data_IF_951818942741
#
_entry.id   IF_951818942741
#
_cell.length_a   1.000
_cell.length_b   1.000
_cell.length_c   1.000
_cell.angle_alpha   90.00
_cell.angle_beta   90.00
_cell.angle_gamma   90.00
#
_symmetry.space_group_name_H-M   'P 1'
#
loop_
_entity.id
_entity.type
_entity.pdbx_description
1 polymer ?
#
# COMPACT_ATOMS: atom_id res chain seq x y z
N UNK A 1 42.66 10.92 53.59
CA UNK A 1 43.87 11.49 52.94
C UNK A 1 43.72 11.52 51.21
N UNK A 2 44.12 13.09 50.96
CA UNK A 2 44.20 14.19 49.73
C UNK A 2 42.64 14.14 49.14
N UNK A 3 42.40 15.27 49.54
CA UNK A 3 42.38 16.63 49.08
C UNK A 3 41.30 16.95 48.14
N UNK A 4 40.42 17.33 48.20
CA UNK A 4 40.12 19.42 48.55
C UNK A 4 40.93 19.96 47.81
N UNK A 5 40.45 20.56 46.16
CA UNK A 5 40.86 21.77 45.77
C UNK A 5 39.44 22.49 45.25
N UNK A 6 38.40 23.17 45.67
CA UNK A 6 38.06 24.63 45.26
C UNK A 6 38.89 25.19 44.07
N UNK A 7 37.78 25.89 43.24
CA UNK A 7 38.31 26.95 42.37
C UNK A 7 37.16 27.36 42.11
N UNK A 8 37.02 28.48 42.65
CA UNK A 8 35.94 29.51 42.47
C UNK A 8 36.35 30.29 41.15
N UNK A 9 35.32 30.67 40.50
CA UNK A 9 35.42 31.26 38.92
C UNK A 9 33.95 31.66 38.70
N UNK A 10 33.71 32.69 39.22
CA UNK A 10 32.52 33.31 38.78
C UNK A 10 32.69 35.02 37.64
N UNK A 11 32.44 34.67 36.92
CA UNK A 11 32.06 36.08 35.49
C UNK A 11 30.78 35.97 34.85
N UNK A 12 30.22 37.30 35.05
CA UNK A 12 28.73 37.39 34.84
C UNK A 12 28.27 38.14 33.46
N UNK A 13 27.34 37.43 32.96
CA UNK A 13 25.97 38.56 31.79
C UNK A 13 27.14 38.37 30.71
N UNK A 14 25.83 37.19 29.51
CA UNK A 14 25.09 38.28 28.62
C UNK A 14 23.92 37.31 28.40
N UNK A 15 23.02 38.08 28.22
CA UNK A 15 21.57 37.14 27.68
C UNK A 15 21.67 36.66 25.96
N UNK A 16 20.71 35.56 26.11
CA UNK A 16 19.92 35.13 24.50
C UNK A 16 19.07 34.17 25.53
N UNK A 17 18.01 33.96 25.75
CA UNK A 17 17.30 32.84 25.28
C UNK A 17 17.07 32.40 24.34
N UNK A 18 18.30 31.68 23.86
CA UNK A 18 17.59 30.85 21.87
C UNK A 18 16.39 29.28 22.49
N UNK A 19 15.29 30.32 22.30
CA UNK A 19 14.18 29.73 21.43
C UNK A 19 14.59 28.40 20.87
N UNK A 20 13.71 27.65 20.73
CA UNK A 20 13.60 26.49 19.81
C UNK A 20 14.50 25.80 18.83
N UNK A 21 14.86 24.62 19.70
CA UNK A 21 15.06 23.47 18.36
C UNK A 21 14.40 22.24 18.86
N UNK A 22 12.98 22.29 19.05
CA UNK A 22 12.33 20.99 19.00
C UNK A 22 12.92 20.30 17.80
N UNK A 23 14.04 19.67 17.65
CA UNK A 23 14.15 18.92 16.63
C UNK A 23 12.71 18.07 16.24
N UNK A 24 11.61 19.01 15.54
CA UNK A 24 11.09 17.39 14.67
C UNK A 24 11.74 16.51 14.57
N UNK A 25 11.48 15.48 15.12
CA UNK A 25 11.16 14.28 15.03
C UNK A 25 10.37 14.47 13.71
N UNK A 26 11.02 14.40 12.60
CA UNK A 26 10.58 13.83 10.74
C UNK A 26 9.21 12.94 11.31
N UNK A 27 8.13 13.32 11.54
CA UNK A 27 6.84 12.66 10.56
C UNK A 27 7.55 11.68 10.19
N UNK A 28 7.82 10.86 10.34
CA UNK A 28 8.03 9.07 10.06
C UNK A 28 6.85 8.90 10.04
N UNK A 29 5.69 9.55 9.15
CA UNK A 29 4.62 9.06 8.82
C UNK A 29 4.80 7.42 8.28
N UNK A 30 5.04 6.68 9.52
CA UNK A 30 5.29 5.52 9.14
C UNK A 30 3.36 5.62 8.59
N UNK A 31 3.79 5.18 6.70
CA UNK A 31 2.48 4.75 6.24
C UNK A 31 2.43 2.86 6.88
N UNK A 32 1.31 3.58 8.14
CA UNK A 32 0.85 2.29 8.55
C UNK A 32 0.37 1.39 7.35
N UNK A 33 1.18 0.27 7.12
CA UNK A 33 1.23 -1.13 6.04
C UNK A 33 -0.46 -1.16 6.11
N UNK A 34 -1.08 -0.44 5.74
CA UNK A 34 -2.36 -0.86 5.71
C UNK A 34 -2.80 -1.65 4.62
N UNK A 35 -4.13 -1.91 4.80
CA UNK A 35 -4.62 -2.58 3.41
C UNK A 35 -4.40 -1.90 2.01
N UNK A 36 -4.86 -0.53 2.40
CA UNK A 36 -5.28 0.74 1.01
C UNK A 36 -3.89 1.05 0.39
N UNK A 37 -3.73 1.17 -1.27
CA UNK A 37 -3.24 1.40 -1.73
C UNK A 37 -3.61 0.95 -3.07
N UNK A 38 -2.39 0.10 -3.80
CA UNK A 38 -2.83 -0.18 -5.15
C UNK A 38 -1.49 -1.34 -5.47
N UNK A 39 -2.16 -2.49 -5.41
CA UNK A 39 -1.76 -4.10 -5.78
C UNK A 39 -1.87 -4.48 -7.38
N UNK A 40 -0.36 -4.44 -7.08
CA UNK A 40 -0.28 -5.08 -8.96
C UNK A 40 0.04 -6.36 -8.59
N UNK A 41 -0.56 -6.97 -9.57
CA UNK A 41 -0.50 -8.81 -9.99
C UNK A 41 -0.07 -9.38 -11.13
N UNK A 42 0.59 -10.60 -11.44
CA UNK A 42 0.82 -11.53 -12.64
C UNK A 42 -0.09 -12.25 -12.48
N UNK A 43 -1.15 -12.23 -12.83
CA UNK A 43 -2.25 -13.46 -13.26
C UNK A 43 -1.34 -14.36 -14.14
N UNK A 44 -1.37 -15.66 -13.99
CA UNK A 44 -0.69 -16.92 -15.17
C UNK A 44 -2.12 -17.84 -15.53
N UNK A 45 -2.85 -17.38 -16.85
CA UNK A 45 -3.65 -18.30 -17.36
C UNK A 45 -3.02 -19.13 -18.83
N UNK A 46 -3.72 -20.08 -18.97
CA UNK A 46 -3.31 -20.81 -20.10
C UNK A 46 -3.16 -19.81 -21.89
N UNK A 47 -3.39 -18.52 -22.16
CA UNK A 47 -3.17 -17.61 -23.22
C UNK A 47 -2.05 -17.26 -22.31
N UNK A 48 -1.03 -17.11 -21.25
CA UNK A 48 -0.35 -15.94 -21.14
C UNK A 48 -0.31 -15.57 -19.84
N UNK A 49 0.24 -14.40 -19.49
CA UNK A 49 0.24 -13.63 -18.32
C UNK A 49 -0.65 -12.11 -18.30
N UNK A 50 -1.49 -11.91 -17.58
CA UNK A 50 -1.84 -10.66 -17.57
C UNK A 50 -1.66 -10.02 -15.95
N UNK A 51 -0.83 -8.84 -16.43
CA UNK A 51 -1.27 -8.14 -15.48
C UNK A 51 -2.43 -7.10 -15.19
N UNK A 52 -2.96 -7.22 -13.95
CA UNK A 52 -3.80 -6.91 -13.25
C UNK A 52 -3.69 -6.34 -12.26
N UNK A 53 -4.03 -4.86 -11.89
CA UNK A 53 -4.08 -4.32 -10.23
C UNK A 53 -5.54 -4.11 -9.65
N UNK A 54 -5.13 -4.19 -8.73
CA UNK A 54 -6.48 -4.29 -7.88
C UNK A 54 -6.07 -2.65 -6.45
N UNK A 55 -6.97 -1.88 -6.74
CA UNK A 55 -6.65 -0.42 -6.00
C UNK A 55 -7.87 -0.52 -4.61
N UNK A 56 -7.34 -0.57 -3.64
CA UNK A 56 -7.98 -0.45 -2.38
C UNK A 56 -8.49 0.98 -1.47
N UNK A 57 -9.70 1.03 -1.53
CA UNK A 57 -9.56 2.14 -0.75
C UNK A 57 -10.19 1.82 0.58
N UNK A 58 -10.27 2.80 1.95
CA UNK A 58 -10.80 2.45 3.38
C UNK A 58 -12.06 3.26 3.20
N UNK A 59 -13.14 3.27 3.56
CA UNK A 59 -14.62 3.82 3.75
C UNK A 59 -14.95 4.54 5.22
N UNK A 60 -15.44 5.64 5.44
CA UNK A 60 -15.17 6.55 6.53
C UNK A 60 -16.09 5.09 7.63
N UNK A 61 -16.87 4.56 7.72
CA UNK A 61 -17.88 3.25 8.48
C UNK A 61 -16.29 1.96 8.69
N UNK A 62 -15.11 2.06 8.11
CA UNK A 62 -14.22 0.81 8.44
C UNK A 62 -14.09 -0.26 7.92
N UNK A 63 -15.33 0.01 6.45
CA UNK A 63 -15.07 -1.52 5.49
C UNK A 63 -14.51 -1.07 4.16
N UNK A 64 -14.53 -1.85 3.26
CA UNK A 64 -13.25 -1.12 1.98
C UNK A 64 -13.93 -1.42 0.58
N UNK A 65 -13.50 -0.09 0.23
CA UNK A 65 -13.71 -0.49 -1.53
C UNK A 65 -12.74 -0.92 -1.98
N UNK A 66 -13.14 -1.52 -3.48
CA UNK A 66 -11.99 -1.89 -4.60
C UNK A 66 -12.37 -1.54 -5.96
N UNK A 67 -11.33 -1.55 -6.60
CA UNK A 67 -11.73 -1.62 -8.21
C UNK A 67 -10.87 -2.55 -8.94
N UNK A 68 -10.90 -2.85 -10.08
CA UNK A 68 -10.05 -4.03 -10.34
C UNK A 68 -9.80 -3.23 -11.80
N UNK A 69 -8.16 -2.93 -12.64
CA UNK A 69 -7.34 -2.71 -13.42
C UNK A 69 -6.96 -3.66 -14.41
N UNK A 70 -7.35 -4.46 -15.52
CA UNK A 70 -6.29 -4.90 -16.43
C UNK A 70 -5.66 -4.26 -17.48
N UNK A 71 -4.39 -4.23 -17.07
CA UNK A 71 -3.14 -3.42 -17.88
C UNK A 71 -3.72 -3.95 -19.37
N UNK A 72 -3.04 -5.40 -19.42
CA UNK A 72 -2.96 -5.35 -20.67
C UNK A 72 -4.22 -5.11 -21.91
N UNK A 73 -5.40 -5.17 -21.07
CA UNK A 73 -6.63 -5.15 -21.75
C UNK A 73 -7.05 -3.99 -21.82
N UNK A 74 -6.33 -2.95 -21.32
CA UNK A 74 -7.09 -1.69 -21.57
C UNK A 74 -8.70 -1.25 -20.89
N UNK A 75 -9.18 -2.14 -19.61
CA UNK A 75 -10.38 -2.58 -18.93
C UNK A 75 -10.77 -1.00 -18.63
N UNK A 76 -9.94 -0.07 -18.10
CA UNK A 76 -10.16 0.75 -17.08
C UNK A 76 -10.14 0.03 -15.39
N UNK A 77 -11.28 0.66 -14.94
CA UNK A 77 -11.18 0.92 -13.24
C UNK A 77 -12.29 0.05 -13.34
N UNK A 78 -12.88 -1.11 -13.16
CA UNK A 78 -14.06 -1.75 -12.56
C UNK A 78 -14.44 -2.02 -11.09
N UNK A 79 -15.44 -1.71 -10.56
CA UNK A 79 -15.92 -1.77 -9.39
C UNK A 79 -15.43 -3.21 -9.03
N UNK A 80 -15.37 -4.04 -7.51
CA UNK A 80 -15.94 -4.66 -6.75
C UNK A 80 -17.38 -4.83 -6.29
N UNK A 81 -18.17 -5.61 -6.28
CA UNK A 81 -19.24 -5.64 -5.77
C UNK A 81 -19.62 -5.83 -4.27
N UNK A 82 -18.46 -6.53 -3.41
CA UNK A 82 -18.17 -7.17 -2.31
C UNK A 82 -16.24 -7.31 -2.26
N UNK A 83 -15.88 -6.34 -1.19
CA UNK A 83 -14.72 -6.50 -0.33
C UNK A 83 -14.88 -6.46 0.83
N UNK A 84 -14.37 -7.58 1.47
CA UNK A 84 -13.88 -7.54 2.86
C UNK A 84 -12.64 -8.29 2.98
N UNK A 85 -12.32 -7.58 4.34
CA UNK A 85 -10.88 -8.05 4.88
C UNK A 85 -11.34 -8.09 6.40
N UNK A 86 -10.59 -9.71 6.81
CA UNK A 86 -11.14 -10.38 8.08
C UNK A 86 -9.54 -11.49 8.18
N UNK A 87 -9.31 -11.31 9.66
CA UNK A 87 -8.73 -12.39 9.91
C UNK A 87 -7.11 -12.63 8.92
N UNK A 88 -6.39 -11.54 8.13
CA UNK A 88 -5.36 -11.17 6.98
C UNK A 88 -6.03 -11.86 6.10
N UNK A 89 -7.06 -12.44 5.69
CA UNK A 89 -7.66 -12.62 4.68
C UNK A 89 -8.80 -11.32 3.82
N UNK A 90 -8.21 -11.30 2.48
CA UNK A 90 -8.65 -10.13 1.78
C UNK A 90 -9.65 -11.19 0.54
N UNK A 91 -10.79 -10.76 0.81
CA UNK A 91 -11.98 -11.18 -0.01
C UNK A 91 -12.53 -10.14 -1.10
N UNK A 92 -12.19 -10.81 -2.50
CA UNK A 92 -13.23 -9.36 -3.55
C UNK A 92 -13.70 -10.26 -4.41
N UNK A 93 -15.23 -10.05 -5.24
CA UNK A 93 -16.03 -10.52 -5.92
C UNK A 93 -16.82 -9.81 -6.95
N UNK A 94 -16.63 -9.91 -7.89
CA UNK A 94 -17.58 -9.03 -8.82
C UNK A 94 -18.73 -10.06 -9.40
N UNK A 95 -20.41 -9.32 -9.51
CA UNK A 95 -20.94 -10.14 -9.58
C UNK A 95 -21.02 -11.29 -11.35
N UNK A 96 -20.05 -10.74 -12.16
CA UNK A 96 -19.74 -11.34 -13.74
C UNK A 96 -19.35 -12.41 -13.11
N UNK A 97 -19.03 -13.11 -12.28
CA UNK A 97 -18.44 -14.05 -11.39
C UNK A 97 -17.11 -14.74 -11.59
N UNK A 98 -16.31 -13.23 -11.03
CA UNK A 98 -14.99 -13.23 -10.17
C UNK A 98 -14.94 -13.20 -9.03
N UNK A 99 -13.73 -14.06 -8.54
CA UNK A 99 -13.71 -14.05 -7.07
C UNK A 99 -12.06 -13.94 -7.05
N UNK A 100 -11.85 -13.44 -6.06
CA UNK A 100 -10.23 -12.89 -5.73
C UNK A 100 -10.10 -13.40 -3.80
N UNK A 101 -9.31 -14.14 -3.26
CA UNK A 101 -9.53 -14.68 -2.43
C UNK A 101 -8.05 -15.04 -1.75
N UNK A 102 -7.63 -14.52 -0.60
CA UNK A 102 -6.06 -14.79 -0.53
C UNK A 102 -5.60 -14.17 1.19
N UNK A 103 -4.14 -14.47 1.09
CA UNK A 103 -3.93 -13.88 2.50
C UNK A 103 -2.89 -12.49 2.29
N UNK A 104 -2.58 -11.79 3.30
CA UNK A 104 -2.35 -10.61 3.48
C UNK A 104 -1.39 -10.39 3.72
N UNK A 105 -0.36 -10.29 3.63
CA UNK A 105 0.91 -9.84 4.53
C UNK A 105 1.30 -8.40 4.26
N UNK A 106 1.02 -7.47 5.22
CA UNK A 106 1.73 -6.17 4.95
C UNK A 106 2.84 -6.44 5.52
N UNK A 107 3.49 -6.61 6.11
CA UNK A 107 5.24 -6.87 5.98
C UNK A 107 6.13 -7.04 4.83
N UNK A 108 5.40 -7.60 4.10
CA UNK A 108 5.84 -8.15 2.90
C UNK A 108 5.70 -7.33 1.63
N UNK A 109 4.36 -6.65 1.61
CA UNK A 109 3.57 -6.02 0.86
C UNK A 109 3.63 -6.80 0.00
N UNK A 110 2.87 -8.32 0.19
CA UNK A 110 1.75 -9.10 -0.56
C UNK A 110 0.65 -9.48 -0.33
N UNK A 111 -0.22 -10.13 -1.41
CA UNK A 111 -1.08 -10.80 -0.92
C UNK A 111 -1.20 -12.13 -1.78
N UNK A 112 -0.95 -13.02 -1.23
CA UNK A 112 -1.56 -14.24 -2.41
C UNK A 112 -2.09 -14.68 -2.41
N UNK A 113 -3.29 -14.57 -3.28
CA UNK A 113 -4.28 -14.84 -3.93
C UNK A 113 -4.43 -15.95 -4.81
N UNK A 114 -5.68 -16.69 -4.78
CA UNK A 114 -6.77 -17.08 -6.22
C UNK A 114 -7.13 -16.70 -6.75
N UNK A 115 -6.97 -16.48 -7.53
CA UNK A 115 -8.22 -15.52 -9.16
C UNK A 115 -9.25 -16.82 -9.53
N UNK A 116 -10.40 -16.67 -9.31
CA UNK A 116 -11.30 -17.36 -9.75
C UNK A 116 -12.79 -16.79 -10.76
N UNK A 117 -12.55 -17.66 -11.95
CA UNK A 117 -13.84 -17.58 -12.61
C UNK A 117 -14.33 -18.43 -13.56
N UNK A 118 -15.74 -19.00 -12.60
CA UNK A 118 -16.12 -20.25 -13.32
C UNK A 118 -15.75 -21.41 -12.06
N UNK A 119 -15.95 -22.26 -13.19
CA UNK A 119 -14.44 -23.66 -12.85
C UNK A 119 -12.80 -23.51 -12.94
N UNK A 120 -12.62 -22.32 -13.73
CA UNK A 120 -11.47 -21.90 -13.36
C UNK A 120 -10.54 -21.23 -12.50
N UNK A 121 -9.27 -21.71 -11.81
CA UNK A 121 -8.71 -21.25 -10.67
C UNK A 121 -7.23 -21.04 -11.35
N UNK A 122 -7.01 -20.24 -10.84
CA UNK A 122 -5.17 -19.62 -11.05
C UNK A 122 -4.88 -19.03 -9.97
N UNK A 123 -3.22 -19.01 -9.71
CA UNK A 123 -2.54 -18.32 -8.69
C UNK A 123 -2.71 -16.77 -9.05
N UNK A 124 -2.74 -15.42 -8.25
CA UNK A 124 -2.41 -14.32 -8.28
C UNK A 124 -2.33 -14.11 -7.11
N UNK A 125 -0.43 -13.32 -7.32
CA UNK A 125 0.32 -13.02 -6.15
C UNK A 125 0.29 -11.37 -6.85
N UNK A 126 -0.39 -10.50 -6.03
CA UNK A 126 0.11 -9.00 -5.89
C UNK A 126 1.05 -8.64 -4.63
N UNK A 127 1.50 -7.79 -5.47
CA UNK A 127 2.68 -6.54 -5.09
C UNK A 127 2.22 -5.25 -4.63
N UNK A 128 2.36 -4.62 -3.37
CA UNK A 128 2.26 -3.64 -3.38
C UNK A 128 3.09 -2.61 -4.18
N UNK A 129 2.70 -1.69 -4.91
CA UNK A 129 3.31 -0.39 -5.81
C UNK A 129 2.59 0.93 -5.72
N UNK A 130 3.57 2.20 -5.98
CA UNK A 130 3.37 3.29 -5.81
C UNK A 130 1.88 4.08 -6.97
N UNK A 131 2.18 3.40 -7.80
CA UNK A 131 1.83 3.79 -9.57
C UNK A 131 1.49 2.66 -9.95
N UNK A 132 0.35 2.30 -11.02
CA UNK A 132 0.85 1.95 -11.95
C UNK A 132 1.38 1.76 -13.05
N UNK A 133 1.94 0.99 -13.57
CA UNK A 133 3.22 1.09 -15.05
C UNK A 133 2.10 1.68 -15.79
N UNK A 134 2.72 2.78 -16.30
CA UNK A 134 1.91 3.59 -17.62
C UNK A 134 1.86 3.36 -18.81
N UNK A 135 0.57 3.33 -19.07
CA UNK A 135 -0.22 2.92 -20.45
C UNK A 135 0.59 3.87 -21.17
N UNK A 136 1.28 3.41 -22.28
CA UNK A 136 2.22 4.40 -23.53
C UNK A 136 0.62 4.09 -24.85
N UNK A 137 -0.07 4.70 -24.48
CA UNK A 137 -1.00 4.46 -25.29
C UNK A 137 0.09 5.61 -26.96
N UNK A 138 0.20 5.21 -27.76
CA UNK A 138 0.28 5.76 -29.44
C UNK A 138 -0.61 6.47 -29.90
N UNK A 139 -0.72 7.87 -29.42
CA UNK A 139 -1.92 8.28 -30.55
C UNK A 139 -1.34 9.59 -31.00
N UNK A 140 -1.81 9.36 -32.51
CA UNK A 140 -1.59 10.85 -33.26
C UNK A 140 -2.20 10.53 -34.32
N UNK A 141 -3.74 10.34 -34.76
CA UNK A 141 -4.33 10.24 -35.85
C UNK A 141 -3.70 11.21 -37.20
N UNK A 142 -3.24 10.34 -38.21
CA UNK A 142 -2.76 11.43 -39.55
C UNK A 142 -4.00 11.89 -40.12
#
# INVERSE_FOLDING_TARGET
MKNLLLVTGLFILSCSPFTGMVANRADQTAAENTLEGIWLGSLIIPEGELRVAVTISGNTDGTFSATLNSIDQGSGEIPFDEVRYENGILFLMMNIGIEIEGEVDLANETIESEFRQGEARFPLVFKYVDELPGFKRPQEPV
#
